data_IF_084578310373
#
_entry.id   IF_084578310373
#
_cell.length_a   1.000
_cell.length_b   1.000
_cell.length_c   1.000
_cell.angle_alpha   90.00
_cell.angle_beta   90.00
_cell.angle_gamma   90.00
#
_symmetry.space_group_name_H-M   'P 1'
#
loop_
_entity.id
_entity.type
_entity.pdbx_description
1 polymer ?
#
# COMPACT_ATOMS: atom_id res chain seq x y z
N UNK A 1 -7.44 -1.31 -12.48
CA UNK A 1 -7.53 -0.31 -12.34
C UNK A 1 -6.69 0.44 -13.52
N UNK A 2 -5.33 1.08 -13.47
CA UNK A 2 -4.36 1.25 -14.49
C UNK A 2 -4.31 1.16 -16.01
N UNK A 3 -3.99 -0.12 -16.31
CA UNK A 3 -4.64 -0.55 -17.44
C UNK A 3 -6.40 -0.42 -18.14
N UNK A 4 -6.42 0.42 -17.32
CA UNK A 4 -8.35 0.48 -18.18
C UNK A 4 -8.10 2.08 -18.14
N UNK A 5 -7.33 2.80 -17.41
CA UNK A 5 -7.06 4.13 -17.48
C UNK A 5 -6.15 4.48 -18.87
N UNK A 6 -5.06 3.47 -18.87
CA UNK A 6 -3.92 3.95 -20.25
C UNK A 6 -4.57 3.38 -21.25
N UNK A 7 -5.35 2.49 -21.38
CA UNK A 7 -6.37 1.82 -22.79
C UNK A 7 -7.24 3.22 -23.17
N UNK A 8 -7.67 3.67 -22.65
CA UNK A 8 -8.69 4.54 -22.72
C UNK A 8 -7.86 5.96 -23.11
N UNK A 9 -7.37 6.38 -22.38
CA UNK A 9 -6.41 7.37 -22.72
C UNK A 9 -5.46 7.19 -24.01
N UNK A 10 -4.76 6.07 -24.18
CA UNK A 10 -4.39 5.95 -25.39
C UNK A 10 -5.45 6.02 -26.60
N UNK A 11 -6.56 5.18 -26.61
CA UNK A 11 -7.37 5.23 -27.90
C UNK A 11 -7.64 6.69 -28.07
N UNK A 12 -8.57 7.14 -26.47
CA UNK A 12 -8.79 8.81 -26.94
C UNK A 12 -7.58 9.62 -27.55
N UNK A 13 -6.23 9.02 -27.03
CA UNK A 13 -5.37 10.33 -27.81
C UNK A 13 -5.19 10.38 -29.45
N UNK A 14 -5.11 9.11 -29.92
CA UNK A 14 -4.99 8.62 -31.00
C UNK A 14 -6.03 9.01 -31.78
N UNK A 15 -7.55 9.14 -31.32
CA UNK A 15 -8.73 9.22 -32.22
C UNK A 15 -8.55 10.61 -32.54
N UNK A 16 -8.02 11.11 -33.25
CA UNK A 16 -7.75 12.67 -33.48
C UNK A 16 -7.59 13.14 -35.10
N UNK A 17 -8.18 13.94 -35.40
CA UNK A 17 -7.88 14.62 -36.67
C UNK A 17 -8.08 16.11 -36.82
N UNK A 18 -8.42 16.66 -37.98
CA UNK A 18 -7.94 18.16 -37.72
C UNK A 18 -9.10 19.15 -38.00
N UNK A 19 -10.26 18.66 -37.01
CA UNK A 19 -11.70 18.60 -36.62
C UNK A 19 -12.72 17.84 -36.09
N UNK A 20 -11.78 16.74 -35.06
CA UNK A 20 -12.19 15.69 -33.99
C UNK A 20 -11.25 15.44 -33.31
N UNK A 21 -11.31 14.82 -31.72
CA UNK A 21 -10.46 14.76 -31.29
C UNK A 21 -11.42 14.38 -29.55
N UNK A 22 -10.78 13.00 -29.46
CA UNK A 22 -11.53 12.28 -27.90
C UNK A 22 -10.37 12.54 -26.57
N UNK A 23 -9.25 13.77 -27.10
CA UNK A 23 -8.54 14.36 -25.89
C UNK A 23 -8.38 15.60 -26.93
N UNK A 24 -8.56 16.86 -26.00
CA UNK A 24 -8.42 18.23 -26.80
C UNK A 24 -7.28 18.85 -25.46
N UNK A 25 -6.93 19.95 -26.11
CA UNK A 25 -6.28 20.54 -25.03
C UNK A 25 -7.03 21.43 -24.44
N UNK A 26 -6.51 21.99 -23.26
CA UNK A 26 -6.93 23.61 -21.86
C UNK A 26 -7.42 24.55 -22.77
N UNK A 27 -8.63 24.82 -23.28
CA UNK A 27 -8.99 25.70 -24.21
C UNK A 27 -9.72 25.40 -25.44
N UNK A 28 -9.71 23.87 -25.83
CA UNK A 28 -10.34 23.70 -26.75
C UNK A 28 -9.99 24.09 -28.28
N UNK A 29 -10.59 23.31 -29.20
CA UNK A 29 -10.06 23.60 -31.12
C UNK A 29 -9.08 22.76 -31.52
N UNK A 30 -7.89 21.68 -30.50
CA UNK A 30 -7.01 21.02 -31.26
C UNK A 30 -7.27 19.71 -30.53
N UNK A 31 -6.74 18.30 -30.78
CA UNK A 31 -6.74 17.35 -30.15
C UNK A 31 -5.61 17.31 -29.14
N UNK A 32 -5.70 16.89 -28.27
CA UNK A 32 -4.16 16.76 -27.32
C UNK A 32 -3.49 15.65 -27.89
N UNK A 33 -2.07 15.15 -28.04
CA UNK A 33 -1.69 13.87 -28.78
C UNK A 33 -0.30 13.92 -27.48
N UNK A 34 -0.56 12.60 -27.21
CA UNK A 34 1.11 11.75 -27.01
C UNK A 34 2.54 12.44 -27.26
N UNK A 35 3.31 13.08 -26.59
CA UNK A 35 4.55 13.40 -26.62
C UNK A 35 5.16 13.21 -26.17
N UNK A 36 6.59 12.00 -26.00
CA UNK A 36 7.51 11.88 -25.04
C UNK A 36 6.88 11.92 -23.39
N UNK A 37 6.19 10.99 -23.39
CA UNK A 37 5.10 10.58 -22.14
C UNK A 37 4.30 11.89 -21.32
N UNK A 38 4.04 12.81 -21.86
CA UNK A 38 3.04 14.21 -21.53
C UNK A 38 1.87 14.36 -22.70
N UNK A 39 0.98 14.97 -22.23
CA UNK A 39 -0.05 15.24 -22.88
C UNK A 39 -0.62 16.21 -22.14
N UNK A 40 -1.18 17.39 -23.38
CA UNK A 40 -1.54 19.05 -22.78
C UNK A 40 -0.77 19.57 -21.74
N UNK A 41 0.59 19.26 -21.22
CA UNK A 41 1.41 19.55 -20.35
C UNK A 41 1.37 18.80 -19.41
N UNK A 42 0.65 17.72 -19.34
CA UNK A 42 0.01 16.82 -17.95
C UNK A 42 1.51 15.85 -18.02
N UNK A 43 1.98 14.78 -17.47
CA UNK A 43 2.68 13.63 -17.48
C UNK A 43 1.61 12.80 -17.29
N UNK A 44 1.76 11.79 -18.35
CA UNK A 44 0.99 10.88 -19.00
C UNK A 44 1.59 9.73 -19.61
N UNK A 45 2.31 8.70 -18.48
CA UNK A 45 2.89 7.84 -18.82
C UNK A 45 2.29 6.46 -19.55
N UNK A 46 1.38 6.48 -20.54
CA UNK A 46 0.88 5.54 -20.78
C UNK A 46 1.19 3.81 -21.17
N UNK A 47 2.32 3.69 -19.97
CA UNK A 47 2.97 2.43 -20.19
C UNK A 47 2.82 1.77 -18.75
N UNK A 48 3.29 0.38 -18.74
CA UNK A 48 3.21 -0.27 -17.63
C UNK A 48 4.49 0.02 -16.66
N UNK A 49 4.69 0.66 -15.71
CA UNK A 49 6.29 0.92 -14.71
C UNK A 49 6.71 0.15 -14.46
N UNK A 50 7.95 0.04 -14.56
CA UNK A 50 8.90 -1.28 -14.01
C UNK A 50 8.50 -1.16 -12.53
N UNK A 51 8.33 -2.72 -12.16
CA UNK A 51 8.57 -2.44 -10.74
C UNK A 51 9.54 -2.42 -9.57
N UNK A 52 9.75 -1.01 -8.93
CA UNK A 52 10.95 -1.17 -8.18
C UNK A 52 11.11 -1.01 -6.77
N UNK A 53 11.56 -1.24 -5.85
CA UNK A 53 10.82 -0.56 -4.34
C UNK A 53 11.28 0.89 -4.23
N UNK A 54 9.74 1.34 -4.29
CA UNK A 54 9.90 2.74 -3.86
C UNK A 54 9.07 3.07 -2.95
N UNK A 55 8.72 3.70 -2.29
CA UNK A 55 7.93 4.54 -1.51
C UNK A 55 6.65 5.22 -2.18
N UNK A 56 5.28 4.53 -1.95
CA UNK A 56 4.56 5.31 -2.78
C UNK A 56 4.35 6.69 -2.04
N UNK A 57 4.23 8.31 -3.19
CA UNK A 57 3.92 8.92 -3.21
C UNK A 57 2.90 9.07 -4.07
N UNK A 58 1.70 9.06 -3.59
CA UNK A 58 0.42 9.11 -4.88
C UNK A 58 -0.62 10.41 -3.75
N UNK A 59 -0.63 11.82 -4.35
CA UNK A 59 -1.03 12.66 -3.63
C UNK A 59 -2.75 12.52 -4.02
N UNK A 60 -3.11 11.77 -5.86
CA UNK A 60 -3.93 11.74 -5.89
C UNK A 60 -4.96 10.40 -5.76
N UNK A 61 -4.11 9.26 -5.16
CA UNK A 61 -4.54 8.22 -4.81
C UNK A 61 -4.21 7.65 -3.45
N UNK A 62 -5.23 7.88 -2.64
CA UNK A 62 -5.12 7.55 -1.20
C UNK A 62 -5.91 6.80 -0.54
N UNK A 63 -5.58 6.29 0.65
CA UNK A 63 -6.67 5.46 1.72
C UNK A 63 -8.18 6.16 1.97
N UNK A 64 -8.11 7.47 1.62
CA UNK A 64 -9.48 8.51 1.62
C UNK A 64 -10.27 8.22 0.32
N UNK A 65 -9.53 8.03 -1.24
CA UNK A 65 -10.02 7.95 -2.41
C UNK A 65 -9.65 8.21 -3.12
N UNK A 66 -10.02 9.36 -4.39
CA UNK A 66 -8.81 9.32 -5.84
C UNK A 66 -8.96 10.99 -5.68
N UNK A 67 -8.52 11.78 -5.69
CA UNK A 67 -8.15 12.92 -5.41
C UNK A 67 -8.44 13.43 -6.90
N UNK A 68 -8.13 15.14 -7.70
CA UNK A 68 -8.43 15.74 -8.67
C UNK A 68 -9.60 14.69 -10.06
N UNK A 69 -10.50 13.80 -9.54
CA UNK A 69 -11.37 13.66 -10.74
C UNK A 69 -12.11 14.78 -10.50
N UNK A 70 -12.80 14.71 -12.21
CA UNK A 70 -14.14 15.77 -11.89
C UNK A 70 -15.21 15.64 -11.49
N UNK A 71 -16.32 16.80 -10.84
CA UNK A 71 -16.84 16.91 -10.10
C UNK A 71 -18.00 16.34 -11.12
N UNK A 72 -18.71 15.07 -10.99
CA UNK A 72 -20.14 14.83 -12.01
C UNK A 72 -21.03 15.80 -12.08
N UNK A 73 -21.16 16.93 -11.63
CA UNK A 73 -22.07 17.97 -11.30
C UNK A 73 -21.47 19.00 -12.39
N UNK A 74 -20.31 19.05 -12.53
CA UNK A 74 -19.91 20.48 -13.41
C UNK A 74 -20.24 20.34 -14.76
N UNK A 75 -20.89 19.41 -14.87
CA UNK A 75 -20.94 19.13 -16.98
C UNK A 75 -22.01 20.73 -17.34
N UNK A 76 -21.44 21.32 -17.05
CA UNK A 76 -22.00 22.57 -17.73
C UNK A 76 -22.17 22.10 -19.22
N UNK A 77 -21.25 21.57 -19.74
CA UNK A 77 -21.35 20.73 -21.18
C UNK A 77 -21.10 19.25 -21.44
N UNK A 78 -21.75 18.82 -21.80
CA UNK A 78 -21.79 17.06 -22.23
C UNK A 78 -20.31 16.48 -22.05
N UNK A 79 -19.45 17.31 -21.83
CA UNK A 79 -17.91 16.76 -21.64
C UNK A 79 -17.38 17.10 -23.73
N UNK A 80 -17.94 17.53 -24.60
CA UNK A 80 -17.65 17.51 -25.85
C UNK A 80 -16.69 19.10 -25.64
N UNK A 81 -16.16 18.97 -26.64
CA UNK A 81 -15.50 20.38 -27.33
C UNK A 81 -16.46 20.83 -28.59
N UNK A 82 -16.63 21.67 -28.97
CA UNK A 82 -17.58 22.26 -30.08
C UNK A 82 -17.34 21.47 -30.99
N UNK A 83 -16.10 22.01 -31.03
CA UNK A 83 -15.32 22.41 -33.09
C UNK A 83 -14.31 20.42 -33.12
N UNK A 84 -13.82 20.26 -32.05
CA UNK A 84 -13.20 18.72 -32.26
C UNK A 84 -14.17 17.33 -30.95
N UNK A 85 -15.09 17.32 -31.92
CA UNK A 85 -16.33 16.29 -31.35
C UNK A 85 -15.21 14.95 -31.84
N UNK A 86 -16.04 14.19 -30.17
CA UNK A 86 -15.60 12.62 -30.15
C UNK A 86 -16.89 11.82 -30.43
N UNK A 87 -16.81 10.93 -31.49
CA UNK A 87 -17.75 9.89 -31.66
C UNK A 87 -17.55 8.86 -30.73
N UNK A 88 -16.75 8.42 -30.31
CA UNK A 88 -16.42 7.97 -28.85
C UNK A 88 -17.26 7.77 -27.76
N UNK A 89 -17.46 9.45 -28.09
CA UNK A 89 -18.44 9.97 -26.15
C UNK A 89 -19.78 10.33 -27.16
N UNK A 90 -20.25 10.08 -28.33
CA UNK A 90 -21.98 10.14 -28.93
C UNK A 90 -22.39 8.76 -29.30
N UNK A 91 -23.61 8.35 -28.68
CA UNK A 91 -24.37 7.34 -29.53
C UNK A 91 -25.33 7.47 -30.57
N UNK A 92 -25.43 8.55 -30.88
CA UNK A 92 -26.14 8.52 -31.99
C UNK A 92 -25.30 8.54 -33.78
N UNK A 93 -26.52 8.34 -34.85
CA UNK A 93 -25.83 7.95 -36.07
C UNK A 93 -25.23 8.91 -37.18
N UNK A 94 -25.79 10.47 -36.58
CA UNK A 94 -24.69 11.50 -37.48
C UNK A 94 -23.20 11.89 -37.43
N UNK A 95 -22.97 11.59 -35.54
CA UNK A 95 -21.90 11.88 -35.40
C UNK A 95 -21.02 11.13 -34.21
N UNK A 96 -22.07 10.20 -33.94
CA UNK A 96 -21.54 8.43 -32.20
C UNK A 96 -21.03 7.15 -33.03
N UNK A 97 -21.11 6.92 -32.09
CA UNK A 97 -19.98 5.18 -32.32
C UNK A 97 -21.20 4.35 -33.05
N UNK A 98 -22.47 4.40 -32.92
CA UNK A 98 -23.61 3.72 -33.00
C UNK A 98 -24.01 3.91 -34.66
N UNK A 99 -23.90 3.52 -35.59
CA UNK A 99 -24.58 3.52 -37.29
C UNK A 99 -26.41 3.21 -37.49
N UNK A 100 -26.40 2.09 -37.04
CA UNK A 100 -27.56 1.64 -37.95
C UNK A 100 -28.70 1.18 -36.69
N UNK A 101 -28.78 1.56 -35.82
CA UNK A 101 -29.32 1.54 -34.51
C UNK A 101 -29.42 2.08 -33.21
N UNK A 102 -29.12 3.69 -33.98
CA UNK A 102 -28.45 4.95 -33.01
C UNK A 102 -30.09 5.40 -31.90
N UNK A 103 -30.82 4.78 -32.09
CA UNK A 103 -32.58 4.94 -31.42
C UNK A 103 -32.95 4.27 -30.34
N UNK A 104 -32.10 3.40 -30.27
CA UNK A 104 -32.07 2.47 -29.23
C UNK A 104 -31.07 3.09 -27.20
N UNK A 105 -32.16 3.27 -26.78
CA UNK A 105 -32.28 3.46 -24.83
C UNK A 105 -31.61 2.88 -24.44
N UNK A 106 -31.14 1.04 -24.78
CA UNK A 106 -30.51 0.47 -24.17
C UNK A 106 -29.26 0.57 -24.37
N UNK A 107 -28.94 1.25 -25.49
CA UNK A 107 -27.46 1.41 -26.23
C UNK A 107 -26.71 2.22 -24.65
N UNK A 108 -25.12 1.44 -24.25
CA UNK A 108 -24.52 2.20 -23.35
C UNK A 108 -23.26 2.10 -23.82
N UNK A 109 -22.04 3.02 -23.60
CA UNK A 109 -20.60 2.67 -23.84
C UNK A 109 -20.61 3.18 -21.90
N UNK A 110 -18.72 2.41 -21.26
CA UNK A 110 -18.73 2.73 -20.06
C UNK A 110 -17.29 2.44 -20.24
N UNK A 111 -16.55 3.48 -20.40
CA UNK A 111 -15.02 3.30 -19.96
C UNK A 111 -14.40 3.61 -19.04
N UNK A 112 -13.14 2.91 -18.73
CA UNK A 112 -12.50 3.03 -17.15
C UNK A 112 -13.25 2.14 -16.16
N UNK A 113 -13.93 0.75 -16.34
CA UNK A 113 -14.42 0.34 -15.65
C UNK A 113 -15.92 1.20 -15.13
N UNK A 114 -16.62 2.03 -16.10
CA UNK A 114 -17.82 2.78 -15.43
C UNK A 114 -17.55 4.08 -15.28
N UNK A 115 -16.38 4.59 -15.22
CA UNK A 115 -16.02 5.59 -14.54
C UNK A 115 -16.55 7.46 -15.76
N UNK A 116 -16.56 6.74 -16.87
CA UNK A 116 -17.59 7.72 -17.94
C UNK A 116 -18.33 6.63 -18.24
N UNK A 117 -20.02 6.88 -18.70
CA UNK A 117 -20.87 6.46 -19.36
C UNK A 117 -21.57 7.69 -20.23
N UNK A 118 -21.15 6.99 -21.52
CA UNK A 118 -22.50 7.61 -22.81
C UNK A 118 -23.46 6.70 -22.88
N UNK A 119 -24.66 7.25 -22.61
CA UNK A 119 -26.29 6.90 -22.67
C UNK A 119 -27.10 7.79 -23.73
N UNK A 120 -27.50 7.53 -24.20
CA UNK A 120 -28.38 7.35 -25.16
C UNK A 120 -29.64 8.39 -24.76
N UNK A 121 -29.52 10.00 -24.21
CA UNK A 121 -30.90 10.49 -23.82
C UNK A 121 -31.45 11.65 -24.87
N UNK A 122 -31.63 12.56 -24.79
CA UNK A 122 -31.79 14.29 -25.65
C UNK A 122 -30.72 14.63 -25.25
N UNK A 123 -29.54 14.64 -26.52
CA UNK A 123 -28.42 14.68 -26.22
C UNK A 123 -27.04 14.14 -26.10
N UNK A 124 -26.95 12.49 -26.31
CA UNK A 124 -26.08 11.89 -25.98
C UNK A 124 -25.01 12.38 -24.83
N UNK A 125 -25.32 12.76 -23.72
CA UNK A 125 -24.88 12.72 -22.58
C UNK A 125 -23.56 11.95 -21.75
N UNK A 126 -22.51 12.10 -21.63
CA UNK A 126 -21.25 12.12 -21.41
C UNK A 126 -21.40 12.15 -19.95
N UNK A 127 -21.23 11.02 -18.46
CA UNK A 127 -21.32 10.88 -17.31
C UNK A 127 -20.49 10.59 -16.73
N UNK A 128 -19.50 11.63 -16.03
CA UNK A 128 -18.93 10.79 -15.18
C UNK A 128 -19.59 10.67 -13.50
N UNK A 129 -18.78 9.27 -13.19
CA UNK A 129 -19.91 8.75 -12.10
C UNK A 129 -19.52 9.27 -11.03
N UNK A 130 -18.37 9.76 -10.46
CA UNK A 130 -18.07 10.38 -9.21
C UNK A 130 -16.58 11.13 -9.13
N UNK A 131 -16.24 12.15 -8.38
CA UNK A 131 -15.24 12.98 -8.41
C UNK A 131 -15.82 14.33 -7.91
N UNK A 132 -14.63 15.34 -7.62
CA UNK A 132 -14.93 16.45 -6.50
C UNK A 132 -14.77 16.33 -5.29
N UNK A 133 -16.18 16.39 -4.38
CA UNK A 133 -16.15 16.19 -3.45
C UNK A 133 -16.28 15.00 -3.43
N UNK A 134 -16.63 14.10 -3.96
CA UNK A 134 -16.98 12.58 -3.79
C UNK A 134 -16.25 12.21 -4.11
N UNK A 135 -15.13 11.72 -3.37
CA UNK A 135 -13.61 11.10 -3.93
C UNK A 135 -13.35 9.26 -3.69
N UNK A 136 -15.16 9.03 -2.94
CA UNK A 136 -15.03 7.35 -3.05
C UNK A 136 -15.70 6.67 -4.16
N UNK A 137 -15.34 5.55 -4.58
CA UNK A 137 -16.55 4.92 -5.46
C UNK A 137 -17.34 4.54 -5.22
N UNK A 138 -18.62 4.37 -5.68
CA UNK A 138 -19.95 3.17 -5.19
C UNK A 138 -19.19 2.13 -5.42
N UNK A 139 -19.17 0.90 -4.49
CA UNK A 139 -18.86 -0.23 -4.97
C UNK A 139 -19.99 -1.57 -5.56
N UNK A 140 -20.79 -1.01 -5.85
CA UNK A 140 -21.58 -1.79 -6.44
C UNK A 140 -21.44 -1.46 -8.03
N UNK A 141 -21.58 -0.17 -8.15
CA UNK A 141 -21.85 0.63 -8.96
C UNK A 141 -20.12 0.60 -10.14
N UNK A 142 -18.97 1.01 -9.48
CA UNK A 142 -17.83 0.64 -9.92
C UNK A 142 -16.56 -0.40 -9.04
N UNK A 143 -16.71 -1.63 -9.36
CA UNK A 143 -16.19 -2.85 -8.14
C UNK A 143 -14.78 -2.69 -8.74
N UNK A 144 -14.02 -1.97 -9.62
CA UNK A 144 -12.94 -2.16 -10.65
C UNK A 144 -12.25 -1.11 -9.44
N UNK A 145 -12.87 0.48 -9.02
CA UNK A 145 -12.12 1.38 -8.67
C UNK A 145 -12.54 1.28 -7.13
N UNK A 146 -13.32 0.36 -6.79
CA UNK A 146 -13.67 0.63 -5.16
C UNK A 146 -12.57 -0.79 -4.84
N UNK A 147 -12.38 -2.08 -5.10
CA UNK A 147 -11.71 -2.71 -5.34
C UNK A 147 -9.68 -1.98 -5.43
N UNK A 148 -9.90 -1.09 -6.13
CA UNK A 148 -8.20 -0.50 -5.69
C UNK A 148 -8.11 0.46 -4.47
N UNK A 149 -9.67 1.07 -4.30
CA UNK A 149 -9.08 1.87 -3.02
C UNK A 149 -9.26 1.17 -2.05
N UNK A 150 -10.05 -0.21 -1.80
CA UNK A 150 -9.91 -0.83 -0.72
C UNK A 150 -8.03 -1.59 -0.84
N UNK A 151 -8.39 -1.40 -1.42
CA UNK A 151 -6.44 -2.36 -1.68
C UNK A 151 -5.30 -1.11 -0.96
N UNK A 152 -5.68 0.09 -0.76
CA UNK A 152 -5.21 1.08 -0.76
C UNK A 152 -5.33 1.49 0.63
N UNK A 153 -6.58 1.40 1.09
CA UNK A 153 -7.11 1.47 2.61
C UNK A 153 -6.23 0.34 3.52
N UNK A 154 -6.28 -0.89 2.69
CA UNK A 154 -5.70 -2.30 3.25
C UNK A 154 -4.16 -2.75 3.67
N UNK A 155 -3.30 -1.27 2.69
CA UNK A 155 -1.96 -1.08 2.16
C UNK A 155 -1.32 -0.79 3.77
N UNK A 156 -0.26 -2.30 4.50
CA UNK A 156 0.41 -1.86 5.08
C UNK A 156 1.18 -1.17 5.22
N UNK A 157 1.46 -0.27 5.84
CA UNK A 157 2.47 0.68 6.43
C UNK A 157 3.34 0.76 7.13
N UNK A 158 4.92 1.02 6.99
CA UNK A 158 6.28 0.29 7.64
C UNK A 158 5.82 0.75 9.10
N UNK A 159 4.88 2.00 9.62
CA UNK A 159 4.61 2.72 10.64
C UNK A 159 2.78 1.54 11.19
N UNK A 160 2.82 0.51 10.54
CA UNK A 160 1.94 -0.15 11.50
C UNK A 160 1.71 -0.97 12.70
N UNK A 161 0.96 -0.90 13.83
CA UNK A 161 1.56 -1.32 14.82
C UNK A 161 2.18 -2.72 15.24
N UNK A 162 2.05 -3.25 14.18
CA UNK A 162 2.55 -5.01 14.20
C UNK A 162 3.58 -5.10 13.63
N UNK A 163 4.58 -4.00 13.51
CA UNK A 163 6.17 -3.54 13.02
C UNK A 163 6.28 -2.88 13.76
N UNK A 164 5.98 -2.14 14.97
CA UNK A 164 6.19 -1.75 15.82
C UNK A 164 6.53 -2.51 17.34
N UNK A 165 7.94 -1.87 17.95
CA UNK A 165 8.34 -2.46 19.18
C UNK A 165 7.00 -1.83 20.53
N UNK A 166 6.52 -2.73 20.95
CA UNK A 166 5.66 -2.71 22.50
C UNK A 166 6.39 -2.34 23.43
N UNK A 167 7.55 -1.76 23.31
CA UNK A 167 8.60 -1.79 25.24
C UNK A 167 7.73 -0.99 25.85
N UNK A 168 7.04 0.42 26.03
CA UNK A 168 6.70 0.66 26.85
C UNK A 168 5.51 0.33 27.22
N UNK A 169 4.62 -0.67 26.60
CA UNK A 169 3.49 -1.23 27.02
C UNK A 169 3.79 -2.90 27.67
N UNK A 170 5.32 -2.86 27.76
CA UNK A 170 5.45 -4.76 27.79
C UNK A 170 4.83 -4.98 28.95
N UNK A 171 4.60 -4.36 30.47
CA UNK A 171 4.33 -4.93 31.27
C UNK A 171 2.71 -4.77 31.44
N UNK A 172 2.00 -4.25 30.64
CA UNK A 172 0.43 -4.21 30.19
C UNK A 172 -0.01 -4.72 28.99
N UNK A 173 0.68 -4.99 28.26
CA UNK A 173 0.52 -6.08 27.29
C UNK A 173 0.00 -7.54 27.70
N UNK A 174 -1.18 -7.57 27.23
CA UNK A 174 -1.88 -9.22 27.53
C UNK A 174 -0.90 -10.69 27.14
N UNK A 175 -0.06 -10.23 25.90
CA UNK A 175 0.76 -11.04 25.52
C UNK A 175 2.15 -11.55 25.94
N UNK A 176 2.27 -10.58 26.90
CA UNK A 176 3.47 -10.86 27.91
C UNK A 176 3.19 -11.30 29.44
N UNK A 177 2.02 -10.97 29.85
CA UNK A 177 1.47 -11.88 30.82
C UNK A 177 1.51 -13.18 30.91
N UNK A 178 1.30 -14.10 29.36
CA UNK A 178 1.20 -15.21 29.37
C UNK A 178 2.91 -15.64 29.41
N UNK A 179 3.73 -14.81 29.08
CA UNK A 179 5.26 -15.31 29.21
C UNK A 179 5.88 -15.35 30.95
N UNK A 180 4.88 -13.89 31.50
CA UNK A 180 5.80 -13.67 32.93
C UNK A 180 4.76 -15.05 33.73
N UNK A 181 4.12 -15.35 33.58
CA UNK A 181 3.12 -16.61 33.42
C UNK A 181 3.75 -18.14 33.91
N UNK A 182 5.17 -17.98 32.90
CA UNK A 182 5.67 -19.16 32.62
C UNK A 182 7.17 -19.11 33.35
N UNK A 183 7.59 -17.93 32.67
CA UNK A 183 9.06 -17.70 32.86
C UNK A 183 9.39 -18.08 34.87
N UNK A 184 10.77 -18.68 34.95
CA UNK A 184 10.98 -19.48 36.17
C UNK A 184 9.80 -20.11 36.81
N UNK A 185 8.92 -20.58 36.12
CA UNK A 185 7.92 -22.34 36.71
C UNK A 185 8.14 -22.99 36.14
N UNK A 186 8.49 -24.41 36.55
CA UNK A 186 8.86 -25.40 35.97
C UNK A 186 7.36 -26.38 35.34
N UNK A 187 6.88 -25.56 34.51
CA UNK A 187 5.43 -25.32 33.99
C UNK A 187 4.16 -25.97 34.90
N UNK A 188 4.24 -24.53 36.08
CA UNK A 188 3.52 -24.13 36.66
C UNK A 188 3.01 -23.00 37.01
N UNK A 189 1.79 -22.23 36.27
CA UNK A 189 1.30 -20.70 36.32
C UNK A 189 1.38 -20.27 37.43
N UNK A 190 1.74 -18.78 37.36
CA UNK A 190 2.21 -18.30 38.66
C UNK A 190 0.96 -17.54 39.23
N UNK A 191 0.61 -17.44 40.09
CA UNK A 191 -0.78 -16.48 41.17
C UNK A 191 -0.38 -15.05 40.63
N UNK A 192 -1.28 -14.32 40.35
CA UNK A 192 -1.66 -13.02 39.75
C UNK A 192 -0.63 -11.90 40.60
N UNK A 193 -0.90 -12.30 41.65
CA UNK A 193 0.08 -11.39 42.46
C UNK A 193 1.25 -11.43 42.61
N UNK A 194 2.18 -12.56 42.61
CA UNK A 194 3.29 -13.28 42.50
C UNK A 194 3.93 -12.86 40.82
N UNK A 195 2.72 -12.72 39.66
CA UNK A 195 3.11 -11.90 39.02
C UNK A 195 3.58 -10.84 38.74
N UNK A 196 2.68 -9.79 39.49
CA UNK A 196 3.34 -8.20 39.34
C UNK A 196 4.39 -8.12 40.31
N UNK A 197 4.63 -8.53 41.68
CA UNK A 197 5.56 -8.52 42.24
C UNK A 197 6.99 -8.70 41.46
N UNK A 198 6.92 -9.93 40.21
CA UNK A 198 7.69 -10.17 39.48
C UNK A 198 8.45 -9.17 38.41
N UNK A 199 7.08 -8.33 38.00
CA UNK A 199 7.27 -7.41 36.92
C UNK A 199 7.59 -6.24 37.38
N UNK A 200 7.69 -5.91 39.08
CA UNK A 200 8.11 -4.86 39.32
C UNK A 200 9.76 -4.73 39.41
N UNK A 201 9.80 -6.36 39.97
CA UNK A 201 11.09 -6.54 40.18
C UNK A 201 11.99 -6.68 38.90
N UNK A 202 11.87 -6.95 38.01
CA UNK A 202 12.54 -6.69 36.64
C UNK A 202 12.31 -5.67 36.13
N UNK A 203 11.18 -4.75 36.20
CA UNK A 203 11.41 -3.27 35.92
C UNK A 203 11.36 -2.18 36.82
N UNK A 204 12.59 -2.08 37.43
CA UNK A 204 12.85 -1.49 38.56
C UNK A 204 12.27 0.57 38.43
N UNK A 205 12.74 0.63 36.89
CA UNK A 205 12.28 2.09 36.01
C UNK A 205 11.07 1.85 35.37
N UNK A 206 11.15 2.98 34.23
CA UNK A 206 9.90 2.66 33.43
C UNK A 206 10.29 1.11 32.01
N UNK A 207 9.21 1.01 31.38
CA UNK A 207 9.86 -0.66 30.78
C UNK A 207 10.27 -0.47 29.84
N UNK A 208 10.39 0.74 29.01
CA UNK A 208 11.09 1.35 27.88
C UNK A 208 12.50 1.43 28.23
N UNK A 209 12.82 2.16 29.28
CA UNK A 209 13.54 2.57 29.99
C UNK A 209 14.89 1.46 30.08
N UNK A 210 13.86 0.41 31.22
CA UNK A 210 15.09 -0.82 31.30
C UNK A 210 14.99 -1.87 30.10
N UNK A 211 13.95 -2.03 29.22
CA UNK A 211 14.12 -3.00 27.84
C UNK A 211 15.70 -2.20 27.16
N UNK A 212 15.26 -0.70 27.29
CA UNK A 212 16.67 0.01 26.38
C UNK A 212 18.44 -0.42 27.06
N UNK A 213 17.82 -0.39 28.20
CA UNK A 213 18.76 -1.08 28.93
C UNK A 213 19.41 -2.31 28.81
N UNK A 214 18.84 -3.15 29.00
CA UNK A 214 19.14 -4.42 28.99
C UNK A 214 19.62 -4.60 27.36
N UNK A 215 18.81 -4.14 26.31
CA UNK A 215 19.18 -4.38 25.22
C UNK A 215 20.31 -3.43 24.74
N UNK A 216 21.03 -2.75 25.01
CA UNK A 216 22.10 -1.90 25.18
C UNK A 216 22.81 -2.83 25.53
N UNK A 217 22.84 -3.74 26.71
CA UNK A 217 24.50 -4.67 27.18
C UNK A 217 24.30 -6.01 26.38
N UNK A 218 22.98 -6.25 25.65
CA UNK A 218 23.07 -7.39 24.74
C UNK A 218 24.07 -6.77 23.20
N UNK A 219 23.57 -5.84 23.22
CA UNK A 219 24.18 -5.47 21.71
C UNK A 219 25.52 -5.25 21.68
N UNK A 220 26.54 -4.68 22.91
CA UNK A 220 28.22 -4.40 23.48
C UNK A 220 28.39 -5.69 23.60
N UNK A 221 27.54 -7.12 23.53
CA UNK A 221 28.31 -7.91 23.78
C UNK A 221 29.28 -8.36 22.76
N UNK A 222 30.59 -8.49 23.56
CA UNK A 222 31.71 -9.13 22.55
C UNK A 222 31.69 -10.89 21.84
N UNK A 223 31.44 -10.69 20.78
CA UNK A 223 31.92 -12.68 20.15
C UNK A 223 33.26 -12.78 21.16
N UNK A 224 33.62 -14.05 22.16
CA UNK A 224 34.83 -14.40 22.42
C UNK A 224 35.56 -15.21 21.56
N UNK A 225 35.18 -15.59 20.81
CA UNK A 225 36.12 -16.23 19.38
C UNK A 225 35.67 -15.96 18.03
N UNK A 226 36.01 -16.10 17.05
CA UNK A 226 35.45 -16.00 16.00
C UNK A 226 34.67 -16.96 15.61
N UNK A 227 33.52 -16.68 14.48
CA UNK A 227 32.32 -17.52 14.01
C UNK A 227 32.23 -16.88 12.51
N UNK A 228 32.45 -17.78 11.76
CA UNK A 228 32.10 -17.56 10.30
C UNK A 228 33.30 -16.81 10.05
N UNK A 229 32.74 -15.41 8.89
CA UNK A 229 33.21 -14.77 9.12
C UNK A 229 33.79 -13.26 9.77
N UNK A 230 32.90 -13.55 11.18
CA UNK A 230 32.57 -12.46 12.06
C UNK A 230 33.74 -12.46 13.02
N UNK A 231 35.01 -11.54 13.20
CA UNK A 231 35.85 -11.74 13.80
C UNK A 231 35.54 -11.84 15.47
N UNK A 232 36.57 -12.31 16.28
CA UNK A 232 36.64 -12.05 17.85
C UNK A 232 36.19 -10.39 18.13
N UNK A 233 35.53 -10.46 19.39
CA UNK A 233 35.22 -9.18 19.75
C UNK A 233 34.42 -8.20 18.73
N UNK A 234 34.04 -8.93 17.95
CA UNK A 234 32.49 -8.13 16.86
C UNK A 234 31.60 -8.33 18.08
N UNK A 235 30.58 -6.84 17.81
CA UNK A 235 29.69 -6.91 18.99
C UNK A 235 28.85 -7.22 18.20
N UNK A 236 27.47 -8.00 19.62
CA UNK A 236 26.07 -8.24 18.68
C UNK A 236 25.42 -7.41 18.01
N UNK A 237 25.70 -6.95 18.68
CA UNK A 237 24.36 -5.49 18.28
C UNK A 237 24.90 -5.35 16.19
N UNK A 238 26.35 -5.41 16.06
CA UNK A 238 27.07 -5.03 14.88
C UNK A 238 26.50 -6.19 13.91
N UNK A 239 25.61 -7.52 14.56
CA UNK A 239 25.82 -8.48 13.49
C UNK A 239 23.80 -8.25 13.05
N UNK A 240 23.40 -8.00 11.94
CA UNK A 240 21.95 -7.82 11.30
C UNK A 240 22.31 -9.57 10.93
N UNK A 241 22.65 -9.86 10.20
CA UNK A 241 22.26 -11.26 9.67
C UNK A 241 21.16 -12.25 10.62
N UNK A 242 20.38 -12.83 10.15
CA UNK A 242 19.28 -13.27 11.01
C UNK A 242 19.73 -15.01 10.96
N UNK A 243 20.73 -15.31 10.04
CA UNK A 243 21.11 -16.61 9.44
C UNK A 243 22.63 -16.76 10.25
N UNK A 244 23.38 -15.45 10.97
CA UNK A 244 24.58 -15.53 11.30
C UNK A 244 24.03 -15.97 13.06
N UNK A 245 23.47 -15.00 13.16
CA UNK A 245 22.73 -15.34 14.37
C UNK A 245 22.16 -16.14 15.18
N UNK A 246 21.32 -17.17 14.51
CA UNK A 246 20.72 -18.26 14.31
C UNK A 246 21.96 -19.53 15.08
N UNK A 247 22.64 -19.35 14.02
CA UNK A 247 24.13 -20.23 13.92
C UNK A 247 24.77 -19.71 15.23
N UNK A 248 24.74 -19.07 15.60
CA UNK A 248 25.44 -18.52 16.65
C UNK A 248 24.67 -19.04 17.85
N UNK A 249 23.21 -18.55 18.29
CA UNK A 249 22.87 -19.15 19.08
C UNK A 249 22.98 -20.89 19.55
N UNK A 250 22.91 -22.01 18.11
CA UNK A 250 23.25 -23.24 18.10
C UNK A 250 24.35 -23.40 18.71
N UNK A 251 25.55 -22.86 18.41
CA UNK A 251 27.10 -22.88 18.57
C UNK A 251 27.01 -22.58 20.03
N UNK A 252 26.28 -21.80 20.59
CA UNK A 252 26.35 -21.06 22.18
C UNK A 252 25.52 -22.73 23.01
N UNK A 253 24.57 -23.26 22.45
CA UNK A 253 23.56 -24.13 22.85
C UNK A 253 24.32 -25.27 23.46
N UNK A 254 25.10 -25.86 22.44
CA UNK A 254 26.15 -26.83 22.23
C UNK A 254 27.14 -26.82 23.17
N UNK A 255 27.96 -25.61 23.18
CA UNK A 255 29.05 -25.13 24.17
C UNK A 255 28.29 -25.15 25.63
N UNK A 256 27.48 -24.98 26.12
CA UNK A 256 26.48 -24.87 27.07
C UNK A 256 26.10 -26.25 27.73
N UNK A 257 25.57 -26.78 26.65
CA UNK A 257 25.33 -28.79 27.04
C UNK A 257 26.28 -29.61 27.18
N UNK A 258 27.92 -29.04 26.16
CA UNK A 258 28.98 -29.10 27.16
C UNK A 258 29.74 -29.06 28.30
N UNK A 259 29.65 -27.46 28.52
CA UNK A 259 29.79 -27.27 29.32
C UNK A 259 29.26 -27.83 30.57
N UNK A 260 27.95 -28.29 30.61
CA UNK A 260 26.68 -28.59 31.90
C UNK A 260 27.56 -30.19 31.68
N UNK A 261 27.74 -31.06 30.85
CA UNK A 261 28.24 -32.32 30.80
C UNK A 261 29.71 -32.25 31.79
N UNK A 262 30.48 -31.33 31.54
CA UNK A 262 31.80 -31.29 31.61
C UNK A 262 31.53 -31.06 33.60
N UNK A 263 30.59 -30.22 33.56
CA UNK A 263 30.78 -29.63 35.50
C UNK A 263 29.96 -31.21 36.12
N UNK A 264 28.95 -31.54 35.77
CA UNK A 264 28.35 -32.88 36.21
C UNK A 264 29.32 -33.79 36.29
N UNK A 265 30.26 -34.48 35.53
CA UNK A 265 31.29 -35.27 35.45
C UNK A 265 32.14 -35.11 36.54
N UNK A 266 32.47 -33.47 36.65
CA UNK A 266 33.09 -33.11 38.11
C UNK A 266 33.08 -32.91 39.67
N UNK A 267 31.25 -33.10 39.27
CA UNK A 267 30.47 -33.84 40.92
C UNK A 267 30.30 -34.79 41.15
N UNK A 268 30.65 -35.83 40.31
CA UNK A 268 30.96 -37.21 40.71
C UNK A 268 32.26 -37.92 41.31
#
# INVERSE_FOLDING_TARGET
LKGRLDEWLNIAQQTAGSAHGCLTVCGGGAAAALERGVIDSVTCLLKATEMKKEKRQSPLATPQGYEGLRNPTDQIQDHQDSTAKCRLLTLDCGGGIVHTDASNTQNKLEYIGGYIRVTQNAGDKVVLDFGGAATLPDSTRLPLWAAASTALQKALSEDSPQYDNKTSQLTAAAAVDTLFTLIGTHGKAKESTAIQAYKTQLFTGSPADEVKRLMTKVAVLKLLSKFGDKAKDTLLGEITEVNVLAALLADSQIQNSQTLKTLNEKLE
#
